data_IF_110776115780
#
_entry.id   IF_110776115780
#
_cell.length_a   1.000
_cell.length_b   1.000
_cell.length_c   1.000
_cell.angle_alpha   90.00
_cell.angle_beta   90.00
_cell.angle_gamma   90.00
#
_symmetry.space_group_name_H-M   'P 1'
#
loop_
_entity.id
_entity.type
_entity.pdbx_description
1 polymer ?
#
# COMPACT_ATOMS: atom_id res chain seq x y z
N UNK A 1 -2.08 -7.92 -20.99
CA UNK A 1 -2.00 -7.55 -20.00
C UNK A 1 -2.63 -8.62 -19.35
N UNK A 2 -2.24 -9.35 -18.52
CA UNK A 2 -2.53 -10.93 -17.69
C UNK A 2 -3.12 -10.80 -16.31
N UNK A 3 -2.89 -9.51 -15.76
CA UNK A 3 -2.89 -9.25 -14.38
C UNK A 3 -3.10 -7.77 -14.06
N UNK A 4 -4.30 -6.94 -12.96
CA UNK A 4 -4.38 -5.53 -13.12
C UNK A 4 -3.99 -5.32 -11.64
N UNK A 5 -3.24 -4.52 -11.13
CA UNK A 5 -2.92 -4.14 -9.95
C UNK A 5 -3.71 -3.35 -9.42
N UNK A 6 -4.61 -2.89 -10.44
CA UNK A 6 -5.13 -1.35 -9.80
C UNK A 6 -6.48 -1.38 -9.32
N UNK A 7 -6.95 -0.65 -8.58
CA UNK A 7 -8.71 -1.00 -7.98
C UNK A 7 -9.48 -1.27 -9.00
N UNK A 8 -9.72 -0.52 -9.57
CA UNK A 8 -11.12 -0.68 -10.76
C UNK A 8 -10.43 -0.66 -12.15
N UNK A 9 -9.34 -1.37 -12.33
CA UNK A 9 -9.08 -1.06 -14.20
C UNK A 9 -8.49 -0.14 -14.83
N UNK A 10 -7.63 0.57 -13.96
CA UNK A 10 -7.35 1.91 -14.31
C UNK A 10 -6.06 1.51 -15.43
N UNK A 11 -5.24 0.47 -14.73
CA UNK A 11 -4.09 0.23 -15.26
C UNK A 11 -4.66 -0.25 -16.70
N UNK A 12 -5.19 -1.10 -16.51
CA UNK A 12 -6.23 -1.61 -17.85
C UNK A 12 -6.20 -0.91 -19.01
N UNK A 13 -7.10 0.36 -18.96
CA UNK A 13 -7.62 1.37 -19.48
C UNK A 13 -6.25 2.06 -20.15
N UNK A 14 -5.50 2.36 -19.28
CA UNK A 14 -4.40 3.21 -19.67
C UNK A 14 -3.75 2.56 -20.64
N UNK A 15 -3.19 1.05 -20.39
CA UNK A 15 -2.32 0.35 -21.18
C UNK A 15 -2.80 0.15 -22.52
N UNK A 16 -4.12 -0.22 -22.54
CA UNK A 16 -4.73 0.00 -24.20
C UNK A 16 -4.89 1.17 -24.57
N UNK A 17 -4.89 2.45 -24.15
CA UNK A 17 -4.81 3.46 -24.57
C UNK A 17 -3.11 4.34 -25.13
N UNK A 18 -2.07 3.51 -24.41
CA UNK A 18 -1.01 3.43 -24.86
C UNK A 18 0.00 2.32 -25.32
N UNK A 19 -1.47 1.29 -26.03
CA UNK A 19 -1.10 0.03 -26.53
C UNK A 19 0.82 0.42 -27.71
N UNK A 20 1.47 0.25 -27.88
CA UNK A 20 3.08 0.00 -28.58
C UNK A 20 3.85 0.91 -28.06
N UNK A 21 3.32 1.56 -27.10
CA UNK A 21 4.39 2.37 -26.57
C UNK A 21 5.48 1.71 -25.40
N UNK A 22 6.77 1.24 -25.34
CA UNK A 22 7.55 0.89 -24.68
C UNK A 22 8.26 1.22 -23.59
N UNK A 23 8.21 2.69 -23.49
CA UNK A 23 8.55 3.17 -22.07
C UNK A 23 7.55 5.16 -21.84
N UNK A 24 7.48 5.22 -20.52
CA UNK A 24 6.88 6.30 -20.39
C UNK A 24 7.14 6.89 -19.06
N UNK A 25 6.71 7.85 -18.23
CA UNK A 25 6.83 8.70 -17.31
C UNK A 25 5.09 8.96 -16.73
N UNK A 26 4.99 8.05 -15.35
CA UNK A 26 4.28 8.93 -14.73
C UNK A 26 3.81 9.74 -13.61
N UNK A 27 3.01 10.33 -13.28
CA UNK A 27 3.30 11.04 -11.66
C UNK A 27 2.07 10.32 -10.79
N UNK A 28 1.92 9.67 -9.79
CA UNK A 28 0.97 8.76 -9.19
C UNK A 28 1.23 9.68 -7.65
N UNK A 29 0.41 10.46 -7.03
CA UNK A 29 -0.13 11.16 -6.50
C UNK A 29 -0.97 10.35 -5.26
N UNK A 30 -1.26 10.25 -4.18
CA UNK A 30 -1.91 9.51 -3.23
C UNK A 30 -1.26 7.76 -3.79
N UNK A 31 -0.31 7.68 -4.08
CA UNK A 31 0.16 6.29 -5.06
C UNK A 31 -0.12 5.19 -4.15
N UNK A 32 0.01 5.08 -2.30
CA UNK A 32 -0.82 3.54 -1.92
C UNK A 32 0.44 3.17 -1.62
N UNK A 33 -0.20 1.88 -1.46
CA UNK A 33 0.70 0.65 -1.73
C UNK A 33 1.71 0.65 -3.18
N UNK A 34 3.14 0.30 -3.00
CA UNK A 34 3.31 0.29 -4.37
C UNK A 34 3.12 -1.18 -5.60
N UNK A 35 2.22 -1.89 -5.09
CA UNK A 35 1.67 -3.18 -6.04
C UNK A 35 0.32 -2.86 -5.53
N UNK A 36 -0.51 -3.42 -4.68
CA UNK A 36 -2.01 -3.49 -4.43
C UNK A 36 -2.48 -2.12 -4.76
N UNK A 37 -3.39 -2.40 -5.46
CA UNK A 37 -4.72 -1.32 -5.54
C UNK A 37 -3.64 0.10 -6.15
N UNK A 38 -2.49 -0.53 -7.21
CA UNK A 38 -1.46 1.22 -7.48
C UNK A 38 -2.07 0.83 -9.65
N UNK A 39 -2.24 1.73 -9.87
CA UNK A 39 -2.46 1.88 -11.41
C UNK A 39 -1.22 2.31 -11.88
N UNK A 40 -0.05 2.60 -11.23
CA UNK A 40 1.06 2.78 -11.88
C UNK A 40 2.31 1.60 -12.00
N UNK A 41 2.00 0.00 -10.94
CA UNK A 41 2.35 -1.06 -10.65
C UNK A 41 2.74 -1.84 -11.96
N UNK A 42 1.84 -1.65 -13.06
CA UNK A 42 1.46 -2.63 -14.44
C UNK A 42 2.90 -1.96 -15.31
N UNK A 43 2.56 -0.67 -15.54
CA UNK A 43 3.23 0.15 -16.18
C UNK A 43 4.89 0.18 -15.72
N UNK A 44 5.14 0.12 -14.10
CA UNK A 44 7.13 -0.24 -14.04
C UNK A 44 7.06 -1.34 -13.88
N UNK A 45 6.32 -2.64 -14.02
CA UNK A 45 6.72 -3.65 -14.78
C UNK A 45 7.18 -3.81 -16.24
N UNK A 46 6.40 -2.98 -17.23
CA UNK A 46 6.82 -2.74 -18.35
C UNK A 46 7.83 -2.14 -18.60
N UNK A 47 9.03 -1.72 -17.90
CA UNK A 47 10.29 -0.75 -17.82
C UNK A 47 9.92 0.97 -17.96
N UNK A 48 8.37 1.34 -17.98
CA UNK A 48 8.36 2.37 -17.47
C UNK A 48 8.96 3.04 -15.86
N UNK A 49 9.11 4.14 -15.55
CA UNK A 49 9.43 4.82 -14.33
C UNK A 49 8.50 6.23 -14.07
N UNK A 50 8.29 6.36 -12.75
CA UNK A 50 7.46 7.82 -12.54
C UNK A 50 8.09 8.74 -11.19
N UNK A 51 7.27 9.25 -10.35
CA UNK A 51 7.35 9.99 -9.51
C UNK A 51 6.02 10.15 -8.56
N UNK A 52 6.11 9.34 -7.63
CA UNK A 52 5.11 8.53 -6.70
C UNK A 52 5.17 9.86 -5.60
N UNK A 53 3.50 10.19 -5.37
CA UNK A 53 3.52 10.72 -3.78
C UNK A 53 2.53 10.18 -2.81
N UNK A 54 3.16 9.76 -1.68
CA UNK A 54 2.65 9.02 -1.01
C UNK A 54 3.01 9.56 0.52
N UNK A 55 2.47 10.43 1.42
CA UNK A 55 2.67 11.44 2.68
C UNK A 55 2.73 9.97 3.84
N UNK A 56 2.14 8.75 4.03
CA UNK A 56 2.66 7.50 4.86
C UNK A 56 3.60 7.42 5.10
N UNK A 57 4.40 6.82 5.78
CA UNK A 57 6.14 6.66 6.12
C UNK A 57 5.96 5.22 5.85
N UNK A 58 5.14 4.32 6.24
CA UNK A 58 5.00 3.30 6.19
C UNK A 58 5.16 2.79 4.52
N UNK A 59 4.18 3.29 4.00
CA UNK A 59 3.81 2.90 2.57
C UNK A 59 4.87 3.67 1.61
N UNK A 60 5.70 4.80 1.77
CA UNK A 60 6.59 5.63 0.82
C UNK A 60 8.11 4.82 1.06
N UNK A 61 8.34 4.08 2.28
CA UNK A 61 9.50 3.34 2.47
C UNK A 61 9.56 2.25 2.14
N UNK A 62 8.59 1.68 1.17
CA UNK A 62 8.12 0.53 0.80
C UNK A 62 8.82 0.64 -1.04
N UNK A 63 8.77 1.51 -1.56
CA UNK A 63 9.09 1.98 -2.78
C UNK A 63 10.22 1.96 -3.44
N UNK A 64 11.31 2.34 -2.56
CA UNK A 64 12.63 2.06 -2.87
C UNK A 64 13.06 0.51 -2.53
N UNK A 65 12.23 -0.23 -2.40
CA UNK A 65 12.79 -1.46 -1.85
C UNK A 65 11.64 -2.38 -3.53
N UNK A 66 10.53 -1.94 -3.70
CA UNK A 66 10.22 -2.77 -4.54
C UNK A 66 9.93 -2.29 -6.04
N UNK A 67 9.68 -0.60 -5.95
CA UNK A 67 10.45 -0.13 -6.76
C UNK A 67 11.54 0.99 -6.99
N UNK A 68 12.55 0.74 -7.11
CA UNK A 68 13.51 1.62 -6.99
C UNK A 68 13.84 2.13 -8.33
N UNK A 69 13.12 2.20 -9.27
CA UNK A 69 13.03 3.58 -10.87
C UNK A 69 12.52 4.08 -10.52
N UNK A 70 11.53 4.27 -9.14
CA UNK A 70 10.80 5.52 -9.54
C UNK A 70 11.13 6.21 -7.85
N UNK A 71 10.88 7.76 -7.86
CA UNK A 71 11.75 8.93 -7.63
C UNK A 71 10.17 8.67 -5.98
N UNK A 72 10.32 8.41 -5.36
CA UNK A 72 9.05 8.36 -4.02
C UNK A 72 9.44 10.24 -3.18
N UNK A 73 8.23 10.88 -3.18
CA UNK A 73 8.45 11.34 -2.38
C UNK A 73 7.28 11.40 -1.17
N UNK A 74 7.83 12.15 -0.24
CA UNK A 74 7.10 11.44 1.36
C UNK A 74 6.28 12.97 1.57
N UNK A 75 5.51 13.39 0.65
CA UNK A 75 5.11 15.06 0.76
C UNK A 75 3.60 15.13 0.38
N UNK A 76 2.85 15.91 1.12
CA UNK A 76 1.04 16.31 0.69
C UNK A 76 1.36 17.39 -0.75
N UNK A 77 0.74 17.22 -1.66
CA UNK A 77 -0.22 18.10 -2.48
C UNK A 77 -0.92 18.78 -2.19
N UNK A 78 -1.00 20.13 -2.49
CA UNK A 78 -2.33 20.73 -2.72
C UNK A 78 -1.79 22.08 -3.22
N UNK A 79 -2.60 23.37 -2.73
CA UNK A 79 -2.93 24.33 -3.69
C UNK A 79 -1.86 25.33 -3.50
N UNK A 80 -1.10 25.68 -2.44
CA UNK A 80 0.08 26.31 -1.92
C UNK A 80 1.35 25.52 -0.98
N UNK A 81 2.25 25.55 -1.20
CA UNK A 81 3.55 25.27 -0.08
C UNK A 81 2.97 25.56 0.98
N UNK A 82 3.42 24.34 2.28
CA UNK A 82 2.89 25.49 3.64
C UNK A 82 3.09 23.72 4.27
N UNK A 83 2.22 23.94 5.70
CA UNK A 83 1.45 22.53 6.85
C UNK A 83 0.11 22.38 6.94
N UNK A 84 -0.31 21.45 6.68
CA UNK A 84 -1.66 21.08 7.15
C UNK A 84 -1.85 19.94 8.15
N UNK A 85 -2.78 19.82 8.63
CA UNK A 85 -2.81 18.42 9.46
C UNK A 85 -3.50 17.62 8.26
N UNK A 86 -2.85 16.58 8.87
CA UNK A 86 -2.93 15.18 7.96
C UNK A 86 -3.26 14.03 8.63
N UNK A 87 -4.97 13.77 8.49
CA UNK A 87 -5.72 12.54 9.29
C UNK A 87 -5.58 10.79 8.54
N UNK A 88 -4.25 10.14 9.23
CA UNK A 88 -4.02 9.06 8.89
C UNK A 88 -5.12 7.96 9.53
N UNK A 89 -5.43 6.89 9.07
CA UNK A 89 -6.59 6.17 9.13
C UNK A 89 -6.34 4.71 9.36
N UNK A 90 -6.67 4.58 10.76
CA UNK A 90 -6.26 2.88 11.01
C UNK A 90 -6.37 1.87 10.13
N UNK A 91 -6.10 1.16 9.28
CA UNK A 91 -5.87 -0.38 8.65
C UNK A 91 -6.52 0.12 7.44
N UNK A 92 -6.70 1.55 7.05
CA UNK A 92 -7.67 1.52 6.05
C UNK A 92 -7.01 2.86 5.25
N UNK A 93 -5.93 2.63 4.49
CA UNK A 93 -4.77 3.54 4.15
C UNK A 93 -5.37 4.73 3.10
N UNK A 94 -6.13 3.93 2.44
CA UNK A 94 -6.54 4.35 1.27
C UNK A 94 -7.68 5.89 1.62
N UNK A 95 -8.04 5.87 2.74
CA UNK A 95 -9.00 6.83 2.84
C UNK A 95 -8.38 7.79 4.27
N UNK A 96 -7.20 8.02 3.60
CA UNK A 96 -6.17 9.09 4.90
C UNK A 96 -6.52 10.27 3.78
N UNK A 97 -6.89 11.52 4.57
CA UNK A 97 -7.16 12.36 3.84
C UNK A 97 -6.70 13.51 4.61
N UNK A 98 -6.21 15.07 3.93
CA UNK A 98 -6.48 16.15 4.86
C UNK A 98 -7.41 16.71 5.06
N UNK A 99 -8.75 16.00 4.76
CA UNK A 99 -10.31 16.77 5.47
C UNK A 99 -10.39 15.88 6.69
N UNK A 100 -10.99 16.16 7.75
CA UNK A 100 -11.53 15.65 8.70
C UNK A 100 -12.44 14.85 8.24
N UNK A 101 -13.56 15.51 7.83
CA UNK A 101 -14.68 14.93 7.35
C UNK A 101 -14.52 13.52 6.80
N UNK A 102 -13.66 13.71 6.07
CA UNK A 102 -13.56 12.34 4.94
C UNK A 102 -12.69 11.24 6.06
N UNK A 103 -11.78 11.61 6.82
CA UNK A 103 -11.31 10.82 7.97
C UNK A 103 -12.38 10.62 8.87
N UNK A 104 -13.13 10.82 9.03
CA UNK A 104 -14.73 10.55 9.99
C UNK A 104 -15.22 9.46 9.70
N UNK A 105 -15.33 9.67 7.65
CA UNK A 105 -16.21 8.50 7.59
C UNK A 105 -15.69 6.95 7.77
N UNK A 106 -14.54 7.04 7.74
CA UNK A 106 -13.55 5.95 8.34
C UNK A 106 -14.03 5.16 8.97
N UNK A 107 -14.91 5.75 9.80
CA UNK A 107 -15.69 5.06 11.27
C UNK A 107 -16.55 3.91 11.08
N UNK A 108 -17.69 4.76 10.30
CA UNK A 108 -18.18 4.11 9.69
C UNK A 108 -17.74 2.37 9.25
N UNK A 109 -16.59 2.15 8.73
CA UNK A 109 -15.86 1.14 8.65
C UNK A 109 -15.44 0.72 9.81
N UNK A 110 -15.10 0.72 10.99
CA UNK A 110 -14.84 0.52 11.97
C UNK A 110 -13.35 1.15 12.33
N UNK A 111 -12.70 1.74 11.70
CA UNK A 111 -11.52 2.44 11.74
C UNK A 111 -11.44 3.65 11.94
N UNK A 112 -10.28 3.72 13.34
CA UNK A 112 -10.38 5.02 13.99
C UNK A 112 -8.82 5.89 12.94
N UNK A 113 -8.83 7.35 13.44
CA UNK A 113 -7.89 8.06 13.22
C UNK A 113 -7.20 8.53 13.89
N UNK A 114 -5.89 9.32 13.67
CA UNK A 114 -5.40 10.07 14.06
C UNK A 114 -4.40 11.04 13.31
N UNK A 115 -4.43 12.49 13.66
CA UNK A 115 -3.99 13.45 12.97
C UNK A 115 -2.37 13.95 13.44
N UNK A 116 -1.42 14.13 12.37
CA UNK A 116 -0.06 14.69 12.51
C UNK A 116 -0.33 15.97 11.60
N UNK A 117 1.24 16.81 11.95
CA UNK A 117 0.96 17.45 10.93
C UNK A 117 2.31 17.95 9.83
N UNK A 118 2.04 17.51 8.88
CA UNK A 118 2.62 17.27 7.75
C UNK A 118 2.58 18.96 6.80
N UNK A 119 4.31 18.66 5.70
CA UNK A 119 4.57 19.66 4.77
C UNK A 119 3.90 19.03 3.57
N UNK A 120 2.94 20.30 3.34
CA UNK A 120 2.21 20.16 2.03
C UNK A 120 3.53 21.00 1.20
N UNK A 121 3.42 21.08 -0.64
CA UNK A 121 4.00 21.18 -1.48
C UNK A 121 2.70 21.57 -2.83
N UNK A 122 3.59 21.66 -3.78
CA UNK A 122 2.59 21.75 -4.89
C UNK A 122 3.06 21.11 -6.09
N UNK A 123 2.18 20.63 -7.08
CA UNK A 123 2.29 19.66 -8.20
C UNK A 123 3.43 20.32 -8.93
N UNK A 124 3.42 21.11 -9.22
CA UNK A 124 4.38 22.14 -10.52
C UNK A 124 5.77 21.91 -9.04
N UNK A 125 5.86 22.61 -7.87
CA UNK A 125 7.21 22.27 -7.47
C UNK A 125 8.13 20.78 -7.52
N UNK A 126 7.28 19.71 -7.62
CA UNK A 126 7.51 18.12 -7.22
C UNK A 126 8.26 18.51 -8.76
N UNK A 127 7.54 18.88 -9.80
CA UNK A 127 7.78 18.61 -10.96
C UNK A 127 9.56 19.33 -11.43
N UNK A 128 9.31 20.54 -10.40
CA UNK A 128 10.17 21.77 -11.02
C UNK A 128 12.17 20.83 -10.34
N UNK A 129 11.47 20.65 -9.06
CA UNK A 129 12.78 19.61 -8.33
C UNK A 129 12.83 18.63 -8.56
N UNK A 130 12.31 17.76 -9.57
CA UNK A 130 12.69 16.62 -10.47
C UNK A 130 13.03 16.84 -11.68
N UNK A 131 13.05 17.87 -12.06
CA UNK A 131 13.42 18.13 -14.08
C UNK A 131 12.20 17.23 -14.32
N UNK A 132 11.12 17.06 -14.35
CA UNK A 132 9.94 16.43 -15.09
C UNK A 132 9.60 17.23 -16.42
N UNK A 133 10.52 16.21 -17.51
CA UNK A 133 10.10 17.02 -18.92
C UNK A 133 8.80 16.12 -19.45
N UNK A 134 8.46 15.21 -19.39
CA UNK A 134 7.34 14.80 -20.17
C UNK A 134 6.52 13.48 -18.71
N UNK A 135 5.23 13.32 -19.26
CA UNK A 135 4.53 13.07 -18.11
C UNK A 135 3.22 12.31 -18.98
N UNK A 136 3.33 10.96 -19.54
CA UNK A 136 2.18 10.56 -20.17
C UNK A 136 1.06 10.16 -19.56
N UNK A 137 0.94 10.19 -17.67
CA UNK A 137 -0.29 10.22 -17.24
C UNK A 137 -0.02 10.49 -15.96
N UNK A 138 -0.55 11.47 -15.51
CA UNK A 138 -1.38 11.94 -14.04
C UNK A 138 -2.32 11.21 -13.04
N UNK A 139 -1.71 10.62 -12.37
CA UNK A 139 -3.13 10.07 -11.28
C UNK A 139 -2.58 10.47 -10.65
N UNK A 140 -4.42 11.03 -9.48
CA UNK A 140 -4.75 11.76 -8.22
C UNK A 140 -6.01 11.05 -7.97
N UNK A 141 -6.04 10.73 -6.53
CA UNK A 141 -6.48 10.04 -5.66
C UNK A 141 -6.19 10.42 -4.42
N UNK A 142 -6.56 11.39 -3.46
CA UNK A 142 -6.24 12.12 -2.48
C UNK A 142 -7.20 12.56 -1.21
N UNK A 143 -8.13 11.48 -1.62
CA UNK A 143 -8.95 11.28 -1.14
C UNK A 143 -10.07 12.81 -0.57
N UNK A 144 -10.39 13.49 -1.67
CA UNK A 144 -11.61 14.44 -1.99
C UNK A 144 -10.39 15.77 -1.92
N UNK A 145 -9.28 15.75 -1.64
CA UNK A 145 -8.31 16.97 -2.32
C UNK A 145 -7.88 17.10 -3.61
N UNK A 146 -8.36 16.62 -4.95
CA UNK A 146 -8.39 16.23 -5.82
C UNK A 146 -8.31 17.98 -6.87
N UNK A 147 -8.98 18.75 -6.65
CA UNK A 147 -9.13 20.09 -6.73
C UNK A 147 -7.70 21.26 -6.36
N UNK A 148 -7.75 20.85 -5.12
CA UNK A 148 -5.98 21.75 -4.47
C UNK A 148 -4.80 21.16 -5.02
N UNK A 149 -4.83 19.59 -5.34
CA UNK A 149 -3.69 19.16 -6.24
C UNK A 149 -3.36 19.99 -7.08
N UNK A 150 -4.86 19.49 -8.13
CA UNK A 150 -4.93 20.55 -9.88
C UNK A 150 -4.37 21.85 -9.32
N UNK A 151 -4.88 22.84 -8.67
CA UNK A 151 -4.72 23.96 -8.61
C UNK A 151 -3.39 24.36 -8.20
N UNK A 152 -2.54 23.19 -7.31
CA UNK A 152 -0.89 23.07 -7.58
C UNK A 152 -0.11 23.14 -8.67
N UNK A 153 -0.89 22.97 -9.53
CA UNK A 153 -0.05 22.48 -10.98
C UNK A 153 0.12 23.32 -11.80
N UNK A 154 0.97 23.52 -12.74
CA UNK A 154 1.48 24.41 -13.89
C UNK A 154 1.47 23.53 -15.30
N UNK A 155 0.33 23.20 -15.62
CA UNK A 155 -0.38 22.23 -17.02
C UNK A 155 -0.32 23.05 -18.30
N UNK A 156 0.56 23.91 -18.40
CA UNK A 156 1.23 24.81 -19.49
C UNK A 156 2.66 24.00 -19.62
N UNK A 157 3.15 24.34 -18.63
CA UNK A 157 4.62 23.55 -18.61
C UNK A 157 5.11 22.40 -18.31
N UNK A 158 4.14 21.47 -17.51
CA UNK A 158 3.86 20.21 -17.51
C UNK A 158 2.97 19.65 -17.72
N UNK A 159 2.89 19.40 -18.83
CA UNK A 159 1.63 18.78 -19.48
C UNK A 159 1.45 17.28 -19.28
N UNK A 160 0.56 16.66 -18.80
CA UNK A 160 0.69 15.31 -18.71
C UNK A 160 -0.48 15.21 -19.99
N UNK A 161 -0.05 14.24 -20.86
CA UNK A 161 -1.07 13.22 -21.84
C UNK A 161 -2.38 12.92 -21.39
N UNK A 162 -2.42 11.90 -20.21
CA UNK A 162 -3.89 11.82 -19.56
C UNK A 162 -3.59 12.22 -18.04
N UNK A 163 -4.55 12.57 -17.57
CA UNK A 163 -4.72 12.91 -15.97
C UNK A 163 -6.43 11.96 -15.61
N UNK A 164 -6.44 11.12 -14.65
CA UNK A 164 -7.20 10.31 -14.38
C UNK A 164 -7.07 11.15 -13.05
N UNK A 165 -8.39 11.03 -12.05
CA UNK A 165 -8.92 11.62 -10.74
C UNK A 165 -9.85 10.59 -10.31
N UNK A 166 -9.78 10.30 -9.08
CA UNK A 166 -10.99 9.64 -8.41
C UNK A 166 -12.46 10.82 -8.34
N UNK A 167 -13.55 10.38 -8.93
CA UNK A 167 -14.64 11.10 -9.62
C UNK A 167 -15.80 10.48 -8.24
N UNK A 168 -15.69 9.93 -7.14
CA UNK A 168 -16.53 9.83 -5.92
C UNK A 168 -16.19 10.28 -5.15
N UNK A 169 -17.36 10.77 -3.81
CA UNK A 169 -16.51 11.03 -2.79
C UNK A 169 -16.51 10.06 -1.55
N UNK A 170 -15.34 9.96 -0.69
CA UNK A 170 -14.86 8.80 0.03
C UNK A 170 -15.90 7.90 0.69
N UNK A 171 -15.89 6.74 0.49
CA UNK A 171 -16.88 5.99 1.18
C UNK A 171 -18.09 6.01 0.65
N UNK A 172 -18.56 6.53 -0.37
CA UNK A 172 -19.93 6.93 -0.74
C UNK A 172 -19.88 6.77 -2.40
N UNK A 173 -20.79 6.52 -3.38
CA UNK A 173 -20.97 6.74 -4.48
C UNK A 173 -21.45 8.18 -4.75
N UNK A 174 -21.71 8.98 -4.09
CA UNK A 174 -21.90 10.21 -4.91
C UNK A 174 -20.36 11.18 -5.58
N UNK A 175 -21.41 11.72 -6.64
CA UNK A 175 -20.19 12.07 -7.43
C UNK A 175 -19.43 13.27 -7.19
N UNK A 176 -18.25 13.65 -7.29
CA UNK A 176 -17.16 14.39 -6.56
C UNK A 176 -16.42 15.24 -7.06
N UNK A 177 -16.57 15.33 -8.51
CA UNK A 177 -16.02 15.96 -9.95
C UNK A 177 -16.26 17.03 -10.34
N UNK A 178 -17.68 17.67 -10.10
CA UNK A 178 -17.98 18.91 -10.07
C UNK A 178 -17.02 20.50 -10.02
N UNK A 179 -16.45 20.21 -8.44
CA UNK A 179 -15.27 21.68 -8.15
C UNK A 179 -14.37 21.02 -8.61
N UNK A 180 -13.25 20.16 -9.62
CA UNK A 180 -12.51 20.51 -10.00
C UNK A 180 -12.59 19.87 -11.58
N UNK A 181 -13.67 19.56 -12.62
CA UNK A 181 -13.52 19.25 -13.95
C UNK A 181 -13.44 20.29 -14.73
N UNK A 182 -14.00 21.30 -14.37
CA UNK A 182 -14.50 23.23 -15.05
C UNK A 182 -12.78 23.21 -15.16
N UNK A 183 -12.05 23.06 -14.83
CA UNK A 183 -10.41 23.41 -14.00
C UNK A 183 -9.39 22.38 -15.12
N UNK A 184 -10.03 21.20 -15.58
CA UNK A 184 -9.70 20.49 -16.46
C UNK A 184 -9.82 20.81 -18.01
N UNK A 185 -11.15 21.48 -18.01
CA UNK A 185 -11.57 21.31 -19.23
C UNK A 185 -10.97 22.50 -19.67
N UNK A 186 -10.54 24.39 -18.74
CA UNK A 186 -10.53 24.88 -18.94
C UNK A 186 -9.24 25.38 -19.62
N UNK A 187 -8.32 24.25 -18.91
CA UNK A 187 -6.40 23.44 -19.82
C UNK A 187 -6.38 22.77 -20.46
N UNK A 188 -7.78 22.60 -21.04
CA UNK A 188 -7.91 21.90 -22.73
C UNK A 188 -7.74 21.04 -22.56
N UNK A 189 -8.33 20.12 -21.51
CA UNK A 189 -8.39 18.49 -21.49
C UNK A 189 -9.99 17.81 -22.18
N UNK A 190 -10.05 16.60 -22.61
CA UNK A 190 -11.21 16.03 -22.71
C UNK A 190 -11.44 15.18 -22.56
N UNK A 191 -12.81 15.18 -21.47
CA UNK A 191 -13.35 13.86 -21.21
C UNK A 191 -13.45 12.86 -21.94
N UNK A 192 -12.92 11.39 -21.35
CA UNK A 192 -12.51 10.45 -22.50
C UNK A 192 -13.15 9.30 -21.68
N UNK A 193 -13.36 8.52 -20.11
CA UNK A 193 -13.57 7.45 -19.67
C UNK A 193 -14.38 7.85 -18.54
N UNK A 194 -15.40 7.40 -17.98
CA UNK A 194 -15.63 7.18 -16.66
C UNK A 194 -16.05 5.85 -16.69
N UNK A 195 -14.58 5.17 -15.64
CA UNK A 195 -14.67 3.78 -15.46
C UNK A 195 -15.69 3.08 -13.75
N UNK A 196 -16.47 4.28 -13.46
CA UNK A 196 -17.31 3.82 -12.18
C UNK A 196 -16.54 4.44 -11.02
N UNK A 197 -15.43 4.78 -11.04
CA UNK A 197 -14.72 5.02 -9.83
C UNK A 197 -14.05 6.80 -10.51
N UNK A 198 -13.23 6.24 -11.25
CA UNK A 198 -12.49 7.74 -11.70
C UNK A 198 -12.97 8.19 -13.49
N UNK A 199 -12.55 9.48 -13.10
CA UNK A 199 -12.53 9.95 -14.84
C UNK A 199 -11.17 10.38 -15.06
N UNK A 200 -11.62 9.63 -16.22
CA UNK A 200 -10.19 10.03 -17.49
C UNK A 200 -10.23 11.34 -18.23
N UNK A 201 -9.46 11.80 -18.77
CA UNK A 201 -9.31 13.28 -19.84
C UNK A 201 -7.90 13.15 -20.09
N UNK A 202 -7.98 13.57 -21.40
CA UNK A 202 -6.61 13.59 -22.17
C UNK A 202 -6.39 14.71 -22.66
N UNK A 203 -5.56 15.63 -23.46
CA UNK A 203 -5.05 16.62 -23.47
C UNK A 203 -5.46 16.92 -24.95
N UNK A 204 -6.33 17.93 -25.50
CA UNK A 204 -6.76 18.08 -26.97
C UNK A 204 -5.69 17.84 -27.85
N UNK A 205 -4.57 18.44 -27.69
CA UNK A 205 -3.59 18.32 -28.44
C UNK A 205 -2.99 16.66 -28.91
N UNK A 206 -3.46 15.74 -28.34
CA UNK A 206 -3.28 14.43 -28.81
C UNK A 206 -4.30 13.57 -29.26
N UNK A 207 -4.42 13.70 -30.46
CA UNK A 207 -5.62 12.61 -30.73
C UNK A 207 -5.59 11.78 -31.00
N UNK A 208 -4.44 11.14 -31.60
CA UNK A 208 -4.31 9.86 -31.56
C UNK A 208 -4.52 9.37 -30.22
N UNK A 209 -4.32 9.77 -28.76
CA UNK A 209 -4.59 8.83 -27.73
C UNK A 209 -5.94 9.30 -27.78
N UNK A 210 -6.26 10.31 -27.47
CA UNK A 210 -8.04 10.49 -28.04
C UNK A 210 -8.40 9.24 -28.43
N UNK A 211 -8.52 9.01 -29.92
CA UNK A 211 -8.80 7.96 -30.81
C UNK A 211 -9.04 6.52 -29.65
N UNK A 212 -7.84 6.64 -29.33
CA UNK A 212 -7.29 5.17 -29.00
C UNK A 212 -8.04 5.00 -27.39
N UNK A 213 -7.98 5.79 -26.91
CA UNK A 213 -9.15 5.40 -25.37
C UNK A 213 -10.28 5.04 -24.88
N UNK A 214 -10.63 4.04 -24.55
CA UNK A 214 -11.70 3.67 -24.32
C UNK A 214 -12.66 4.03 -23.97
N UNK A 215 -13.92 4.10 -24.66
CA UNK A 215 -15.37 4.87 -24.26
C UNK A 215 -16.22 4.57 -23.22
N UNK A 216 -15.89 3.20 -23.11
CA UNK A 216 -16.66 2.59 -21.97
C UNK A 216 -15.88 1.52 -21.24
N UNK A 217 -16.29 1.79 -19.88
CA UNK A 217 -15.52 1.30 -18.84
C UNK A 217 -15.35 -0.78 -19.42
N UNK A 218 -14.70 -1.13 -19.20
CA UNK A 218 -13.76 -2.71 -19.19
C UNK A 218 -14.84 -3.69 -18.39
N UNK A 219 -15.07 -4.41 -18.38
CA UNK A 219 -16.13 -5.69 -18.12
C UNK A 219 -14.99 -5.80 -16.90
N UNK A 220 -15.31 -6.03 -15.69
CA UNK A 220 -14.74 -6.24 -14.63
C UNK A 220 -13.48 -7.59 -14.13
N UNK A 221 -14.36 -8.43 -15.14
CA UNK A 221 -13.51 -9.70 -15.34
C UNK A 221 -12.45 -9.70 -16.33
N UNK A 222 -12.35 -8.78 -17.21
CA UNK A 222 -11.50 -8.87 -18.41
C UNK A 222 -10.27 -9.55 -18.24
N UNK A 223 -9.57 -9.00 -17.16
CA UNK A 223 -8.20 -9.48 -16.37
C UNK A 223 -8.44 -9.74 -14.94
N UNK A 224 -7.58 -10.73 -14.10
CA UNK A 224 -7.52 -10.92 -12.88
C UNK A 224 -7.00 -9.84 -12.45
N UNK A 225 -7.73 -9.43 -11.01
CA UNK A 225 -6.87 -8.81 -10.07
C UNK A 225 -6.40 -9.20 -8.80
N UNK A 226 -5.22 -8.34 -8.51
CA UNK A 226 -3.84 -8.98 -7.94
C UNK A 226 -4.84 -9.31 -6.44
N UNK A 227 -5.60 -8.02 -5.86
CA UNK A 227 -6.73 -8.11 -4.61
C UNK A 227 -7.24 -9.57 -4.99
N UNK A 228 -7.41 -9.89 -5.73
CA UNK A 228 -8.53 -11.15 -5.59
C UNK A 228 -7.29 -12.46 -5.04
N UNK A 229 -6.37 -12.70 -5.82
CA UNK A 229 -5.65 -13.88 -5.01
C UNK A 229 -4.76 -13.56 -4.29
N UNK A 230 -5.09 -12.69 -2.95
CA UNK A 230 -4.44 -12.43 -1.52
C UNK A 230 -4.05 -14.12 -1.06
N UNK A 231 -2.92 -14.05 -0.56
CA UNK A 231 -2.68 -14.83 0.53
C UNK A 231 -1.80 -16.27 -0.82
N UNK A 232 -0.86 -15.60 -1.56
CA UNK A 232 -0.63 -16.06 -2.16
C UNK A 232 0.32 -17.90 -2.40
N UNK A 233 0.84 -17.93 -1.00
CA UNK A 233 1.31 -19.46 -0.85
C UNK A 233 -0.23 -20.67 -0.55
N UNK A 234 -1.31 -19.99 -0.11
CA UNK A 234 -2.65 -20.90 -0.81
C UNK A 234 -3.11 -20.98 -1.33
N UNK A 235 -2.66 -20.00 -2.56
CA UNK A 235 -3.53 -19.87 -3.88
C UNK A 235 -2.76 -20.16 -4.65
N UNK A 236 -3.28 -21.38 -5.43
CA UNK A 236 -2.64 -21.91 -6.83
C UNK A 236 -2.82 -20.59 -8.10
N UNK A 237 -3.51 -20.02 -8.15
CA UNK A 237 -4.51 -18.79 -9.17
C UNK A 237 -3.29 -17.69 -8.69
N UNK A 238 -2.45 -17.42 -7.62
CA UNK A 238 -1.60 -16.33 -7.54
C UNK A 238 -0.35 -16.60 -8.30
N UNK A 239 -0.11 -15.34 -9.34
CA UNK A 239 1.60 -15.44 -10.13
C UNK A 239 2.44 -15.68 -9.47
N UNK A 240 2.81 -15.54 -7.68
CA UNK A 240 4.11 -15.83 -7.60
C UNK A 240 3.95 -16.83 -6.57
N UNK A 241 2.63 -17.83 -6.87
CA UNK A 241 2.27 -18.79 -5.83
C UNK A 241 2.94 -19.88 -5.26
N UNK A 242 3.64 -20.63 -6.78
CA UNK A 242 5.01 -21.94 -6.61
C UNK A 242 6.45 -21.50 -5.73
N UNK A 243 6.65 -19.92 -5.88
CA UNK A 243 8.13 -19.49 -5.07
C UNK A 243 7.38 -18.79 -4.02
N UNK A 244 6.19 -18.14 -3.51
CA UNK A 244 5.96 -18.10 -2.22
C UNK A 244 5.53 -19.53 -1.30
N UNK A 245 5.28 -20.50 -1.78
CA UNK A 245 5.36 -21.62 -1.46
C UNK A 245 6.32 -21.99 -1.30
N UNK A 246 7.68 -21.95 -1.88
CA UNK A 246 8.76 -22.69 -1.82
C UNK A 246 9.69 -21.69 -0.69
N UNK A 247 9.31 -20.64 -0.42
CA UNK A 247 9.68 -19.57 0.74
C UNK A 247 9.70 -19.77 2.05
N UNK A 248 7.65 -20.23 2.21
CA UNK A 248 7.25 -20.72 3.24
C UNK A 248 7.97 -22.10 4.04
N UNK A 249 8.11 -22.67 2.80
CA UNK A 249 8.82 -24.02 3.22
C UNK A 249 10.24 -24.01 4.10
N UNK A 250 10.98 -23.30 3.03
CA UNK A 250 12.44 -22.79 3.35
C UNK A 250 12.32 -22.06 4.78
N UNK A 251 11.42 -21.17 5.12
CA UNK A 251 11.42 -20.63 6.24
C UNK A 251 11.00 -21.22 7.30
N UNK A 252 10.31 -21.85 7.13
CA UNK A 252 9.62 -22.77 8.34
C UNK A 252 10.84 -24.06 8.83
N UNK A 253 11.35 -24.71 7.80
CA UNK A 253 12.52 -25.56 8.27
C UNK A 253 13.27 -24.80 8.40
N UNK A 254 14.22 -23.10 8.67
CA UNK A 254 15.11 -22.53 8.79
C UNK A 254 14.95 -22.35 10.50
N UNK A 255 13.45 -22.56 10.82
CA UNK A 255 13.24 -21.46 11.90
C UNK A 255 13.57 -21.51 13.40
N UNK A 256 14.28 -23.07 13.45
CA UNK A 256 15.19 -22.84 15.03
C UNK A 256 16.91 -22.01 14.63
N UNK A 257 17.03 -21.79 13.53
CA UNK A 257 18.10 -20.96 13.07
C UNK A 257 17.92 -19.84 13.12
N UNK A 258 16.96 -19.31 12.86
CA UNK A 258 16.21 -17.63 13.13
C UNK A 258 16.92 -16.98 14.27
N UNK A 259 17.19 -15.97 13.90
CA UNK A 259 17.43 -14.66 15.19
C UNK A 259 16.37 -14.79 16.44
N UNK A 260 16.55 -15.06 17.56
CA UNK A 260 15.37 -14.62 18.58
C UNK A 260 14.80 -13.10 18.66
N UNK A 261 15.87 -12.54 18.26
CA UNK A 261 14.78 -10.72 17.93
C UNK A 261 14.20 -11.02 16.89
N UNK A 262 14.69 -11.13 15.59
CA UNK A 262 13.74 -11.94 14.31
C UNK A 262 12.13 -11.90 14.82
N UNK A 263 12.58 -13.20 15.39
CA UNK A 263 11.38 -14.10 15.50
C UNK A 263 10.13 -13.11 16.71
N UNK A 264 11.14 -12.60 17.58
CA UNK A 264 10.12 -11.59 18.66
C UNK A 264 9.77 -10.34 17.71
N UNK A 265 10.27 -9.93 16.82
CA UNK A 265 9.52 -9.22 16.06
C UNK A 265 8.36 -9.21 15.02
N UNK A 266 7.80 -10.39 15.01
CA UNK A 266 7.12 -10.98 14.50
C UNK A 266 5.96 -11.25 15.41
N UNK A 267 6.16 -11.56 16.97
CA UNK A 267 5.50 -11.59 18.04
C UNK A 267 4.64 -10.33 18.56
N UNK A 268 5.86 -9.37 18.18
CA UNK A 268 5.56 -7.99 19.28
C UNK A 268 5.61 -6.45 18.03
N UNK A 269 4.81 -5.68 18.28
CA UNK A 269 4.87 -4.37 17.85
C UNK A 269 6.23 -3.97 18.45
N UNK A 270 7.42 -3.89 18.04
CA UNK A 270 8.28 -2.92 18.76
C UNK A 270 8.45 -1.60 19.37
N UNK A 271 6.97 -0.79 18.43
CA UNK A 271 6.70 0.50 18.20
C UNK A 271 5.35 0.66 19.39
N UNK A 272 5.02 -0.59 19.92
CA UNK A 272 3.83 -0.40 21.09
C UNK A 272 4.61 -0.53 22.60
N UNK A 273 4.31 1.14 23.15
CA UNK A 273 5.31 0.99 24.67
C UNK A 273 4.81 0.35 25.59
N UNK A 274 3.30 -0.54 25.14
CA UNK A 274 3.08 -1.51 26.46
C UNK A 274 4.10 -2.74 26.36
N UNK A 275 4.47 -2.92 25.18
CA UNK A 275 5.35 -4.16 25.99
C UNK A 275 6.30 -3.05 26.38
N UNK A 276 7.34 -2.16 26.77
CA UNK A 276 7.52 -2.03 27.81
C UNK A 276 7.78 -2.02 29.22
N UNK A 277 6.45 -2.11 29.54
CA UNK A 277 6.30 -1.73 31.18
C UNK A 277 6.27 -2.61 31.63
N UNK A 278 6.04 -3.12 33.07
CA UNK A 278 6.30 -4.23 33.93
C UNK A 278 5.10 -5.46 33.40
N UNK A 279 5.17 -6.71 33.13
CA UNK A 279 4.16 -7.49 33.47
C UNK A 279 3.45 -7.55 34.50
N UNK A 280 2.32 -7.70 34.22
CA UNK A 280 0.74 -8.39 35.29
C UNK A 280 1.00 -9.29 35.10
N UNK A 281 0.01 -10.11 35.86
CA UNK A 281 -0.48 -11.54 35.94
C UNK A 281 -1.26 -11.51 34.73
N UNK A 282 -1.94 -10.83 34.26
CA UNK A 282 -2.91 -11.10 32.64
C UNK A 282 -1.89 -10.93 31.67
N UNK A 283 -0.56 -9.81 31.67
CA UNK A 283 -0.02 -10.14 30.56
C UNK A 283 0.95 -11.29 30.28
N UNK A 284 1.22 -11.84 31.48
CA UNK A 284 2.49 -12.93 31.61
C UNK A 284 1.49 -14.31 30.88
N UNK A 285 0.45 -14.54 31.54
CA UNK A 285 -0.98 -15.26 31.19
C UNK A 285 -1.24 -15.33 29.91
N UNK A 286 -1.10 -14.16 29.26
CA UNK A 286 -1.58 -14.18 27.94
C UNK A 286 -0.10 -14.04 26.71
N UNK A 287 0.94 -13.82 27.31
CA UNK A 287 1.90 -13.92 26.25
C UNK A 287 2.51 -15.74 26.99
N UNK A 288 2.24 -16.45 27.72
CA UNK A 288 2.27 -17.73 27.49
C UNK A 288 1.05 -18.48 26.94
N UNK A 289 0.00 -17.84 26.71
CA UNK A 289 -1.22 -18.71 26.27
C UNK A 289 -0.70 -18.50 24.50
N UNK A 290 -0.41 -17.35 24.15
CA UNK A 290 -0.13 -17.10 22.87
C UNK A 290 1.21 -18.19 22.02
N UNK A 291 1.80 -18.47 23.21
CA UNK A 291 3.21 -18.89 22.61
C UNK A 291 2.99 -20.91 22.56
N UNK A 292 1.82 -21.08 23.92
CA UNK A 292 1.98 -22.19 24.22
C UNK A 292 0.16 -22.13 24.65
N UNK A 293 -0.45 -23.04 23.52
CA UNK A 293 -1.93 -23.10 24.11
C UNK A 293 -1.82 -24.24 24.69
N UNK A 294 -3.08 -23.74 25.86
CA UNK A 294 -3.24 -25.03 26.73
C UNK A 294 -3.85 -26.28 26.44
N UNK A 295 -4.48 -25.91 25.31
CA UNK A 295 -4.84 -27.66 24.84
C UNK A 295 -3.61 -28.21 24.52
N UNK A 296 -2.77 -27.96 24.05
CA UNK A 296 -1.47 -28.64 23.68
C UNK A 296 -0.11 -28.72 24.91
N UNK A 297 -0.41 -28.45 25.70
CA UNK A 297 0.37 -27.84 26.60
C UNK A 297 -0.28 -28.10 27.87
N UNK A 298 -1.47 -28.81 28.50
CA UNK A 298 -2.05 -28.93 29.08
C UNK A 298 -1.43 -28.78 30.83
N UNK A 299 -0.41 -29.34 30.62
CA UNK A 299 0.47 -29.85 32.32
C UNK A 299 1.63 -28.72 32.71
N UNK A 300 1.18 -27.23 31.68
CA UNK A 300 1.23 -25.77 31.48
C UNK A 300 2.79 -25.91 31.08
N UNK A 301 3.58 -25.09 31.12
CA UNK A 301 5.19 -24.65 30.52
C UNK A 301 6.19 -24.98 31.89
N UNK A 302 6.73 -25.60 32.62
CA UNK A 302 7.70 -25.72 33.54
C UNK A 302 8.65 -24.15 33.66
N UNK A 303 8.89 -24.08 34.33
CA UNK A 303 9.32 -23.09 34.98
C UNK A 303 8.94 -21.17 34.32
N UNK A 304 7.39 -21.64 33.49
CA UNK A 304 7.53 -20.09 32.93
C UNK A 304 6.80 -19.44 33.84
N UNK A 305 6.20 -19.85 35.42
CA UNK A 305 5.43 -19.07 36.09
C UNK A 305 6.82 -18.49 36.62
N UNK A 306 7.73 -18.77 37.34
CA UNK A 306 9.12 -17.92 37.89
C UNK A 306 9.71 -17.77 36.61
N UNK A 307 9.50 -16.95 36.14
CA UNK A 307 10.64 -16.25 34.92
C UNK A 307 9.99 -14.65 35.73
N UNK A 308 11.39 -14.22 35.82
CA UNK A 308 10.83 -12.50 36.39
C UNK A 308 11.86 -12.25 34.94
N UNK A 309 11.12 -10.82 34.76
CA UNK A 309 11.14 -10.01 33.81
C UNK A 309 10.90 -8.63 33.37
N UNK A 310 12.11 -7.67 33.65
CA UNK A 310 11.90 -6.37 33.80
C UNK A 310 10.50 -5.64 32.88
N UNK A 311 10.33 -6.23 31.78
CA UNK A 311 8.79 -5.67 30.79
C UNK A 311 8.63 -6.99 30.50
N UNK A 312 7.63 -6.67 29.32
CA UNK A 312 6.35 -7.93 28.49
C UNK A 312 7.78 -8.04 27.66
N UNK A 313 8.69 -7.42 27.17
CA UNK A 313 9.01 -7.99 25.73
C UNK A 313 10.24 -9.02 26.25
N UNK A 314 11.17 -8.52 27.41
CA UNK A 314 11.67 -9.62 28.27
C UNK A 314 11.16 -10.50 28.98
N UNK A 315 10.04 -10.92 29.11
CA UNK A 315 9.00 -11.73 29.19
C UNK A 315 9.23 -12.66 28.30
N UNK A 316 8.88 -12.04 27.04
CA UNK A 316 8.61 -12.93 25.48
C UNK A 316 10.02 -13.77 25.71
N UNK A 317 10.95 -13.05 25.29
CA UNK A 317 12.44 -13.54 25.58
C UNK A 317 12.68 -14.36 25.55
N UNK A 318 12.55 -14.30 27.42
CA UNK A 318 13.22 -15.48 28.22
C UNK A 318 12.21 -16.68 27.80
N UNK A 319 10.70 -16.57 27.48
CA UNK A 319 9.69 -17.63 27.03
C UNK A 319 10.72 -18.56 26.00
N UNK A 320 11.10 -17.71 25.47
CA UNK A 320 11.32 -18.48 24.08
C UNK A 320 12.78 -18.58 24.11
N UNK A 321 13.82 -18.55 25.50
CA UNK A 321 14.96 -19.81 25.68
C UNK A 321 14.93 -21.19 26.24
N UNK A 322 13.09 -21.32 26.51
CA UNK A 322 12.87 -22.32 27.56
C UNK A 322 13.06 -23.43 25.92
N UNK A 323 13.00 -24.94 26.59
CA UNK A 323 13.66 -25.99 25.89
C UNK A 323 11.75 -26.56 25.34
N UNK A 324 10.53 -26.01 25.80
CA UNK A 324 9.88 -25.94 25.31
C UNK A 324 9.65 -25.28 23.51
N UNK A 325 10.28 -24.17 23.84
CA UNK A 325 10.10 -23.06 22.67
C UNK A 325 10.93 -23.69 21.83
N UNK A 326 12.36 -23.93 21.76
CA UNK A 326 13.33 -24.56 21.24
C UNK A 326 12.60 -25.86 20.63
N UNK A 327 12.16 -26.88 20.97
CA UNK A 327 11.85 -28.16 20.80
C UNK A 327 9.87 -27.44 19.74
N UNK A 328 9.28 -26.69 20.04
CA UNK A 328 8.35 -26.42 19.18
C UNK A 328 8.89 -25.96 17.96
N UNK A 329 9.96 -24.91 17.91
CA UNK A 329 10.61 -24.59 16.80
C UNK A 329 11.34 -26.10 15.99
N UNK A 330 11.79 -26.64 16.62
CA UNK A 330 12.25 -27.83 15.95
C UNK A 330 11.43 -29.05 15.41
N UNK A 331 10.21 -28.94 15.92
CA UNK A 331 8.79 -29.51 15.50
C UNK A 331 8.28 -29.26 14.11
N UNK A 332 8.46 -27.77 14.34
CA UNK A 332 7.97 -26.93 13.00
C UNK A 332 8.59 -27.02 12.00
N UNK A 333 9.77 -27.03 12.14
CA UNK A 333 10.70 -27.37 10.89
C UNK A 333 10.89 -28.53 10.39
N UNK A 334 11.34 -29.74 11.69
CA UNK A 334 11.18 -31.49 10.60
C UNK A 334 9.45 -31.52 10.24
N UNK A 335 8.34 -30.47 10.44
CA UNK A 335 7.17 -30.60 9.45
C UNK A 335 7.46 -30.60 7.90
N UNK A 336 8.18 -29.77 7.42
CA UNK A 336 8.77 -28.75 6.62
C UNK A 336 10.22 -29.65 5.71
N UNK A 337 10.63 -30.17 6.50
CA UNK A 337 12.13 -30.53 6.25
C UNK A 337 12.06 -32.33 6.50
N UNK A 338 11.28 -32.72 6.58
CA UNK A 338 11.12 -34.04 6.93
C UNK A 338 12.27 -34.52 8.43
N UNK A 339 12.91 -33.52 8.78
CA UNK A 339 13.91 -33.94 9.62
C UNK A 339 15.12 -33.73 9.15
N UNK A 340 15.38 -33.66 7.37
CA UNK A 340 16.29 -32.94 7.03
C UNK A 340 16.60 -31.78 6.72
N UNK A 341 17.38 -30.96 7.26
CA UNK A 341 17.97 -29.93 7.80
C UNK A 341 17.73 -29.03 6.68
N UNK A 342 17.14 -29.18 5.45
CA UNK A 342 17.33 -28.62 4.11
C UNK A 342 18.09 -29.72 3.13
N UNK A 343 17.84 -29.73 1.89
CA UNK A 343 18.80 -30.54 1.59
C UNK A 343 20.31 -29.66 1.08
#
# INVERSE_FOLDING_TARGET
>A
MDLSYAANLEDYHLARAFEGQASGFYIDVGAGHPVADNVSCWFYLQGWRGLVVEPQRRLIELYPLVRPRDIAVPKLLGRTPGEVDFHIVERLNGFSSISVEHARNAQKFGAGFHTCRMPMTTLAAICEEHGVETIDFLKIDVEGAEGDVLAGGDFRRFRPRVVLLEALAPGTLAENFGDWEPFLLDQGYVFALFDGLNRFYVAREDEALIARFPKTAAPWLVVPHLGHTNRAPERTDHPDHAFAQALVAGFLAKLPRLDRELLLSFLLDETDAEFRRKPNACDRAAAIARLFPADKHADGVPRAAGIEANDIREFYAKLMETDQFRIMLGRIAASYDGGQILD
#
